data_IF_966769659371
#
_entry.id   IF_966769659371
#
_cell.length_a   1.000
_cell.length_b   1.000
_cell.length_c   1.000
_cell.angle_alpha   90.00
_cell.angle_beta   90.00
_cell.angle_gamma   90.00
#
_symmetry.space_group_name_H-M   'P 1'
#
loop_
_entity.id
_entity.type
_entity.pdbx_description
1 polymer ?
#
# COMPACT_ATOMS: atom_id res chain seq x y z
N UNK A 1 -15.93 -63.90 -19.16
CA UNK A 1 -14.35 -64.13 -19.47
C UNK A 1 -13.79 -62.45 -19.43
N UNK A 2 -12.48 -62.16 -18.70
CA UNK A 2 -11.25 -61.35 -19.14
C UNK A 2 -12.05 -60.45 -17.97
N UNK A 3 -11.88 -60.17 -16.89
CA UNK A 3 -10.33 -59.79 -16.19
C UNK A 3 -9.91 -58.12 -16.08
N UNK A 4 -10.12 -57.83 -14.60
CA UNK A 4 -9.35 -56.54 -14.60
C UNK A 4 -7.65 -57.00 -14.25
N UNK A 5 -7.22 -55.55 -14.54
CA UNK A 5 -5.67 -55.45 -14.05
C UNK A 5 -5.00 -53.83 -14.58
N UNK A 6 -5.11 -52.97 -13.92
CA UNK A 6 -3.66 -52.38 -13.16
C UNK A 6 -2.80 -52.18 -14.25
N UNK A 7 -2.67 -50.71 -13.68
CA UNK A 7 -1.43 -50.13 -13.24
C UNK A 7 -0.15 -49.20 -14.08
N UNK A 8 0.06 -47.73 -13.63
CA UNK A 8 1.08 -46.86 -14.06
C UNK A 8 1.63 -45.61 -15.43
N UNK A 9 1.86 -44.65 -14.54
CA UNK A 9 2.22 -43.87 -14.89
C UNK A 9 3.26 -43.83 -15.94
N UNK A 10 3.76 -42.49 -17.29
CA UNK A 10 4.72 -41.88 -17.58
C UNK A 10 4.34 -40.69 -18.37
N UNK A 11 4.73 -39.48 -17.87
CA UNK A 11 5.59 -38.63 -17.64
C UNK A 11 5.49 -38.20 -19.41
N UNK A 12 4.77 -36.74 -19.24
CA UNK A 12 5.13 -36.13 -20.51
C UNK A 12 6.14 -35.15 -20.58
N UNK A 13 7.38 -35.06 -20.96
CA UNK A 13 8.59 -34.19 -21.21
C UNK A 13 8.10 -33.18 -22.62
N UNK A 14 7.81 -31.95 -22.47
CA UNK A 14 8.76 -30.97 -22.92
C UNK A 14 7.45 -31.00 -24.50
N UNK A 15 7.40 -29.79 -24.90
CA UNK A 15 6.91 -28.69 -25.81
C UNK A 15 6.56 -27.74 -25.36
N UNK A 16 7.61 -26.36 -25.04
CA UNK A 16 8.31 -25.96 -25.89
C UNK A 16 7.67 -24.75 -26.89
N UNK A 17 6.58 -24.25 -26.12
CA UNK A 17 6.21 -23.29 -27.18
C UNK A 17 6.21 -21.39 -26.70
N UNK A 18 6.94 -21.16 -26.75
CA UNK A 18 6.84 -19.44 -26.50
C UNK A 18 6.31 -18.49 -27.71
N UNK A 19 5.32 -18.00 -26.86
CA UNK A 19 4.54 -17.26 -27.25
C UNK A 19 4.55 -15.80 -26.70
N UNK A 20 5.58 -15.09 -27.80
CA UNK A 20 5.99 -13.65 -27.44
C UNK A 20 5.38 -11.96 -27.96
N UNK A 21 4.70 -12.13 -26.53
CA UNK A 21 4.40 -10.42 -26.37
C UNK A 21 5.27 -9.51 -25.62
N UNK A 22 5.40 -9.05 -26.37
CA UNK A 22 6.68 -7.77 -25.42
C UNK A 22 5.95 -7.43 -24.30
N UNK A 23 6.55 -7.19 -22.98
CA UNK A 23 6.30 -6.45 -21.77
C UNK A 23 6.61 -7.12 -20.53
N UNK A 24 7.28 -6.27 -19.26
CA UNK A 24 7.22 -7.14 -18.40
C UNK A 24 7.90 -8.63 -17.65
N UNK A 25 8.71 -9.03 -17.91
CA UNK A 25 8.48 -10.72 -17.08
C UNK A 25 7.69 -10.94 -15.70
N UNK A 26 6.49 -11.51 -15.63
CA UNK A 26 6.25 -12.03 -14.08
C UNK A 26 7.16 -13.12 -14.39
N UNK A 27 8.25 -13.96 -14.32
CA UNK A 27 9.09 -15.22 -14.61
C UNK A 27 8.79 -16.03 -13.61
N UNK A 28 7.54 -17.05 -14.20
CA UNK A 28 7.36 -18.14 -12.97
C UNK A 28 8.37 -19.00 -13.07
N UNK A 29 9.55 -19.09 -12.04
CA UNK A 29 10.38 -19.64 -11.99
C UNK A 29 10.79 -20.02 -10.79
N UNK A 30 10.92 -20.96 -10.23
CA UNK A 30 10.98 -21.86 -9.04
C UNK A 30 12.13 -21.15 -7.97
N UNK A 31 11.62 -21.22 -6.85
CA UNK A 31 12.25 -20.58 -5.70
C UNK A 31 13.19 -19.63 -5.36
N UNK A 32 12.19 -18.63 -4.19
CA UNK A 32 12.84 -18.25 -3.47
C UNK A 32 11.65 -17.73 -2.20
N UNK A 33 11.20 -18.48 -1.17
CA UNK A 33 10.26 -18.48 -0.01
C UNK A 33 11.06 -16.94 0.56
N UNK A 34 10.74 -15.40 0.14
CA UNK A 34 11.14 -14.56 0.86
C UNK A 34 10.07 -14.16 2.18
N UNK A 35 10.68 -14.11 3.25
CA UNK A 35 9.99 -13.88 4.91
C UNK A 35 8.41 -12.70 3.83
N UNK A 36 8.75 -11.47 3.21
CA UNK A 36 8.00 -11.00 2.35
C UNK A 36 6.97 -11.75 2.15
N UNK A 37 6.70 -12.60 0.45
CA UNK A 37 5.92 -13.17 0.29
C UNK A 37 5.42 -13.91 0.65
N UNK A 38 5.38 -14.71 2.09
CA UNK A 38 5.29 -15.20 2.68
C UNK A 38 3.80 -14.41 3.52
N UNK A 39 4.00 -13.24 4.11
CA UNK A 39 3.40 -12.57 4.77
C UNK A 39 2.31 -11.47 3.79
N UNK A 40 2.84 -11.28 2.54
CA UNK A 40 1.64 -10.76 2.03
C UNK A 40 0.45 -12.19 1.15
N UNK A 41 1.19 -13.38 1.28
CA UNK A 41 0.35 -14.72 1.13
C UNK A 41 -1.20 -14.84 2.41
N UNK A 42 -0.55 -14.33 3.40
CA UNK A 42 -1.51 -14.59 4.22
C UNK A 42 -2.77 -13.31 4.37
N UNK A 43 -2.35 -12.25 3.72
CA UNK A 43 -3.55 -11.30 3.68
C UNK A 43 -4.60 -11.62 2.53
N UNK A 44 -5.95 -11.40 3.28
CA UNK A 44 -7.25 -12.01 2.35
C UNK A 44 -7.06 -11.98 1.08
N UNK A 45 -7.66 -12.81 0.37
CA UNK A 45 -7.70 -12.90 -0.72
C UNK A 45 -9.20 -12.10 -1.42
N UNK A 46 -10.13 -11.40 -0.47
CA UNK A 46 -11.41 -10.76 -0.93
C UNK A 46 -10.75 -9.35 -0.67
N UNK A 47 -10.77 -8.33 -1.66
CA UNK A 47 -10.87 -6.80 -1.36
C UNK A 47 -11.46 -6.12 -0.80
N UNK A 48 -10.73 -5.23 0.35
CA UNK A 48 -11.73 -4.25 0.83
C UNK A 48 -12.09 -3.15 0.28
N UNK A 49 -13.78 -2.83 -0.11
CA UNK A 49 -14.41 -2.29 -0.89
C UNK A 49 -14.32 -0.84 -0.15
N UNK A 50 -14.74 -0.77 1.29
CA UNK A 50 -14.30 0.36 1.84
C UNK A 50 -13.46 0.07 3.14
N UNK A 51 -12.73 1.49 2.78
CA UNK A 51 -11.37 1.47 3.75
C UNK A 51 -11.64 2.67 4.15
N UNK A 52 -11.14 2.66 5.06
CA UNK A 52 -10.94 4.07 6.36
C UNK A 52 -9.95 5.63 5.53
N UNK A 53 -10.40 6.24 6.00
CA UNK A 53 -9.55 7.35 5.50
C UNK A 53 -8.08 7.54 5.98
N UNK A 54 -7.04 7.27 5.18
CA UNK A 54 -5.43 6.97 5.49
C UNK A 54 -4.96 8.42 5.93
N UNK A 55 -6.12 9.49 6.35
CA UNK A 55 -5.73 10.48 7.52
C UNK A 55 -6.48 10.24 8.55
N UNK A 56 -5.31 9.93 9.60
CA UNK A 56 -5.79 9.92 10.70
C UNK A 56 -6.82 11.09 11.50
N UNK A 57 -6.17 12.06 11.46
CA UNK A 57 -6.86 13.23 12.26
C UNK A 57 -7.15 14.44 11.56
N UNK A 58 -8.29 15.50 11.36
CA UNK A 58 -8.14 16.60 11.03
C UNK A 58 -8.87 16.30 9.37
N UNK A 59 -9.40 15.64 8.99
CA UNK A 59 -10.07 15.58 7.86
C UNK A 59 -11.41 14.52 8.09
N UNK A 60 -11.94 15.35 7.50
CA UNK A 60 -13.39 14.69 7.54
C UNK A 60 -13.46 13.86 6.30
N UNK A 61 -14.74 13.26 5.44
CA UNK A 61 -15.15 12.59 4.66
C UNK A 61 -15.69 13.77 4.03
N UNK A 62 -16.10 14.47 3.96
CA UNK A 62 -16.80 16.12 3.16
C UNK A 62 -15.82 16.65 2.93
N UNK A 63 -14.37 16.85 3.24
CA UNK A 63 -13.26 17.31 2.86
C UNK A 63 -12.18 16.80 1.95
N UNK A 64 -12.75 15.35 1.41
CA UNK A 64 -11.86 14.69 0.63
C UNK A 64 -12.94 15.08 -0.80
N UNK A 65 -11.92 15.55 -1.82
CA UNK A 65 -12.49 16.22 -3.17
C UNK A 65 -11.95 14.96 -3.73
N UNK A 66 -12.67 14.81 -5.00
CA UNK A 66 -13.24 13.36 -5.81
C UNK A 66 -11.94 14.68 -7.25
N UNK A 67 -10.84 14.18 -6.77
CA UNK A 67 -9.58 14.52 -7.74
C UNK A 67 -9.16 13.30 -8.73
N UNK A 68 -9.82 12.30 -8.68
CA UNK A 68 -9.37 11.19 -9.80
C UNK A 68 -9.83 11.36 -11.03
N UNK A 69 -8.58 10.91 -11.66
CA UNK A 69 -8.87 11.53 -13.38
C UNK A 69 -8.27 12.83 -13.97
N UNK A 70 -8.18 14.00 -12.67
CA UNK A 70 -8.00 15.18 -13.23
C UNK A 70 -6.07 15.39 -13.47
N UNK A 71 -6.27 16.62 -14.61
CA UNK A 71 -4.97 16.89 -15.53
C UNK A 71 -4.04 17.09 -14.97
N UNK A 72 -2.80 16.21 -15.06
CA UNK A 72 -1.33 16.29 -14.14
C UNK A 72 -0.54 16.82 -15.54
N UNK A 73 0.66 17.12 -14.93
CA UNK A 73 1.54 17.66 -15.90
C UNK A 73 2.01 16.68 -17.24
N UNK A 74 2.41 17.07 -17.80
CA UNK A 74 2.95 16.21 -18.81
C UNK A 74 1.90 15.29 -19.61
N UNK A 75 0.60 15.44 -19.58
CA UNK A 75 -0.48 15.19 -20.42
C UNK A 75 -0.92 13.75 -19.53
N UNK A 76 -0.23 13.04 -18.03
CA UNK A 76 -1.01 12.28 -17.21
C UNK A 76 -2.19 12.32 -17.09
N UNK A 77 -3.18 11.82 -16.47
CA UNK A 77 -4.12 11.38 -15.71
C UNK A 77 -3.93 11.41 -14.06
N UNK A 78 -4.83 12.02 -13.12
CA UNK A 78 -4.49 11.43 -12.25
C UNK A 78 -4.87 10.14 -11.68
N UNK A 79 -3.85 9.23 -11.50
CA UNK A 79 -4.14 7.98 -10.82
C UNK A 79 -4.38 7.71 -9.23
N UNK A 80 -5.12 8.68 -9.07
CA UNK A 80 -5.35 8.77 -7.49
C UNK A 80 -6.08 9.48 -6.74
N UNK A 81 -6.09 9.81 -5.32
CA UNK A 81 -6.87 11.07 -4.70
C UNK A 81 -5.78 11.60 -3.87
N UNK A 82 -5.83 13.02 -4.16
CA UNK A 82 -5.21 14.21 -3.19
C UNK A 82 -5.82 14.58 -2.08
N UNK A 83 -5.49 13.83 -0.83
CA UNK A 83 -5.85 14.11 0.28
C UNK A 83 -5.02 15.27 1.25
N UNK A 84 -5.75 16.57 1.21
CA UNK A 84 -5.01 17.89 2.01
C UNK A 84 -5.41 17.59 3.45
N UNK A 85 -3.97 18.17 3.93
CA UNK A 85 -4.09 18.30 5.04
C UNK A 85 -2.90 18.48 5.56
N UNK A 86 -2.66 19.01 6.82
CA UNK A 86 -1.05 19.71 6.95
C UNK A 86 -0.22 19.22 6.98
N UNK A 87 1.50 19.95 6.69
CA UNK A 87 2.26 18.63 6.99
C UNK A 87 2.84 18.00 8.18
N UNK A 88 2.92 17.13 8.00
CA UNK A 88 3.15 16.57 9.50
C UNK A 88 2.25 15.40 10.20
N UNK A 89 1.00 15.74 9.57
CA UNK A 89 -0.20 14.54 9.52
C UNK A 89 -0.16 13.52 9.48
N UNK A 90 -0.78 12.42 10.51
CA UNK A 90 -0.12 11.33 10.69
C UNK A 90 -1.07 10.47 9.51
N UNK A 91 -0.45 10.01 8.71
CA UNK A 91 -0.78 8.55 7.55
C UNK A 91 -0.98 7.28 8.16
N UNK A 92 -2.01 6.97 8.30
CA UNK A 92 -2.67 5.70 8.69
C UNK A 92 -2.63 4.37 7.52
N UNK A 93 -2.59 3.27 7.86
CA UNK A 93 -3.15 2.21 6.77
C UNK A 93 -4.34 1.66 6.82
N UNK A 94 -5.06 1.67 5.96
CA UNK A 94 -6.61 2.02 5.36
C UNK A 94 -6.84 0.60 6.28
N UNK A 95 -6.30 0.11 5.64
CA UNK A 95 -6.63 -1.86 5.91
C UNK A 95 -5.55 -2.38 6.86
N UNK A 96 -6.03 -3.86 7.04
CA UNK A 96 -3.91 -4.10 6.61
C UNK A 96 -3.06 -4.61 5.54
N UNK A 97 -2.13 -4.69 5.96
CA UNK A 97 -1.16 -4.44 4.72
C UNK A 97 -0.07 -4.94 5.37
N UNK A 98 1.27 -5.50 4.10
CA UNK A 98 2.18 -5.91 4.15
C UNK A 98 3.08 -4.83 3.52
N UNK A 99 4.16 -4.04 3.69
CA UNK A 99 4.98 -2.91 3.03
C UNK A 99 5.87 -3.75 2.41
N UNK A 100 5.95 -3.32 1.17
CA UNK A 100 6.36 -3.90 0.21
C UNK A 100 7.58 -2.83 -0.74
N UNK A 101 7.61 -1.40 -0.55
CA UNK A 101 8.59 -0.86 -0.64
C UNK A 101 8.65 0.74 0.24
N UNK A 102 9.84 1.17 0.16
CA UNK A 102 9.64 2.55 0.79
C UNK A 102 11.08 2.99 0.41
N UNK A 103 10.67 4.08 -0.56
CA UNK A 103 12.07 5.32 -1.52
C UNK A 103 11.89 6.97 -1.39
N UNK A 104 12.56 7.58 -1.91
CA UNK A 104 12.56 8.97 -1.92
C UNK A 104 13.11 9.03 -3.27
N UNK A 105 12.02 9.12 -4.43
CA UNK A 105 12.58 9.33 -5.67
C UNK A 105 11.24 9.76 -6.70
N UNK A 106 11.56 10.57 -8.10
CA UNK A 106 10.89 10.17 -8.48
C UNK A 106 9.92 11.58 -8.42
N UNK A 107 8.64 11.58 -8.95
CA UNK A 107 7.55 12.19 -9.25
C UNK A 107 6.87 11.93 -7.89
N UNK A 108 7.08 11.48 -7.39
CA UNK A 108 6.44 10.89 -5.82
C UNK A 108 7.35 11.16 -4.64
N UNK A 109 8.56 11.79 -4.93
CA UNK A 109 9.22 12.28 -3.96
C UNK A 109 9.35 10.58 -2.90
N UNK A 110 9.39 11.11 -1.55
CA UNK A 110 8.93 9.95 -0.32
C UNK A 110 7.84 9.71 -0.63
N UNK A 111 7.86 8.19 -0.62
CA UNK A 111 6.74 7.21 -0.88
C UNK A 111 6.36 5.89 -0.24
N UNK A 112 5.84 5.28 0.05
CA UNK A 112 5.71 4.12 0.44
C UNK A 112 4.47 3.15 -0.37
N UNK A 113 4.87 1.65 -0.77
CA UNK A 113 3.62 1.20 -1.10
C UNK A 113 3.38 -0.09 -0.22
N UNK A 114 2.19 -0.35 0.05
CA UNK A 114 1.52 -2.33 0.69
C UNK A 114 1.32 -2.65 -0.41
N UNK A 115 1.37 -3.91 -0.26
CA UNK A 115 0.51 -4.68 -0.31
C UNK A 115 -1.05 -5.14 0.67
N UNK A 116 -2.08 -5.22 -0.33
CA UNK A 116 -3.66 -5.14 0.52
C UNK A 116 -4.21 -6.12 0.10
N UNK A 117 -5.33 -6.83 1.39
CA UNK A 117 -6.33 -7.45 0.82
C UNK A 117 -6.89 -7.41 -0.79
N UNK A 118 -7.51 -8.52 -1.22
CA UNK A 118 -8.15 -8.28 -2.62
C UNK A 118 -6.81 -8.63 -3.74
N UNK A 119 -5.21 -8.55 -3.53
CA UNK A 119 -4.62 -8.39 -4.59
C UNK A 119 -4.02 -6.64 -4.45
N UNK A 120 -4.59 -5.70 -3.88
CA UNK A 120 -4.67 -4.61 -3.45
C UNK A 120 -2.94 -4.08 -3.70
N UNK A 121 -2.55 -3.38 -4.58
CA UNK A 121 -1.30 -2.37 -3.45
C UNK A 121 -1.79 -1.16 -3.93
N UNK A 122 -1.27 -0.50 -2.15
CA UNK A 122 -1.64 1.18 -2.05
C UNK A 122 -0.20 1.58 -1.97
N UNK A 123 -0.65 3.17 -2.85
CA UNK A 123 0.64 3.86 -2.94
C UNK A 123 0.24 5.16 -1.90
N UNK A 124 1.20 5.74 -1.58
CA UNK A 124 1.20 6.69 -0.34
C UNK A 124 2.43 8.31 -0.97
N UNK A 125 2.43 8.97 -1.63
CA UNK A 125 3.02 9.78 -2.17
C UNK A 125 3.30 11.43 -1.22
N UNK A 126 4.28 11.88 -1.78
CA UNK A 126 4.55 13.19 -1.38
C UNK A 126 4.94 13.43 0.08
N UNK A 127 5.14 12.36 0.73
CA UNK A 127 4.66 12.37 2.03
C UNK A 127 6.41 13.08 2.97
N UNK A 128 6.09 13.74 3.85
CA UNK A 128 7.26 14.32 4.64
C UNK A 128 8.20 13.75 5.21
N UNK A 129 7.77 12.55 5.46
CA UNK A 129 9.02 11.33 6.27
C UNK A 129 7.60 10.13 6.29
N UNK A 130 8.95 8.88 6.41
CA UNK A 130 8.20 7.85 6.86
C UNK A 130 7.96 7.45 8.29
N UNK A 131 7.43 6.69 8.86
CA UNK A 131 7.13 6.44 10.35
C UNK A 131 8.72 5.68 10.37
N UNK A 132 9.69 5.91 11.71
CA UNK A 132 10.43 5.87 12.05
C UNK A 132 11.25 4.28 11.90
N UNK A 133 10.55 3.33 12.86
CA UNK A 133 10.38 2.00 13.17
C UNK A 133 9.80 1.05 11.75
N UNK A 134 9.14 1.94 10.92
CA UNK A 134 8.45 1.30 9.45
C UNK A 134 9.93 0.90 8.29
N UNK A 135 9.63 -0.27 8.14
CA UNK A 135 10.44 -1.29 7.72
C UNK A 135 9.28 -2.14 6.32
N UNK A 136 10.79 -2.33 5.24
CA UNK A 136 9.84 -3.31 4.11
C UNK A 136 9.72 -4.69 4.51
N UNK A 137 8.80 -5.25 4.62
CA UNK A 137 8.16 -6.50 5.21
C UNK A 137 6.96 -6.45 6.71
N UNK A 138 7.03 -5.03 7.11
CA UNK A 138 6.10 -4.89 8.33
C UNK A 138 5.01 -5.39 8.06
N UNK A 139 4.22 -6.09 8.58
CA UNK A 139 2.54 -6.52 8.87
C UNK A 139 2.11 -5.48 9.57
N UNK A 140 1.04 -4.68 8.66
CA UNK A 140 0.37 -3.17 9.85
C UNK A 140 -1.06 -3.96 9.71
N UNK A 141 -1.27 -3.50 10.64
CA UNK A 141 -3.13 -3.12 10.96
C UNK A 141 -3.62 -2.08 10.80
N UNK A 142 -4.66 -1.94 10.44
CA UNK A 142 -5.40 -0.79 9.95
C UNK A 142 -5.41 -0.19 11.08
N UNK A 143 -5.09 1.37 10.82
CA UNK A 143 -4.75 2.41 11.30
C UNK A 143 -2.96 2.59 12.15
N UNK A 144 -2.28 1.39 11.47
CA UNK A 144 -1.14 2.19 11.74
C UNK A 144 -0.67 2.74 11.13
N UNK A 145 0.96 3.23 12.37
CA UNK A 145 1.96 4.92 11.18
C UNK A 145 2.13 4.55 10.20
N UNK A 146 1.76 4.97 8.88
CA UNK A 146 2.95 4.68 7.86
C UNK A 146 3.77 5.63 7.69
N UNK A 147 3.03 7.14 8.20
CA UNK A 147 4.25 8.10 7.90
C UNK A 147 3.45 9.72 8.14
N UNK A 148 3.93 10.40 7.62
CA UNK A 148 3.63 11.60 7.48
C UNK A 148 3.16 12.57 6.34
N UNK A 149 2.06 13.85 6.12
CA UNK A 149 1.79 14.42 5.26
C UNK A 149 2.94 15.14 4.78
N UNK A 150 3.30 15.37 3.36
CA UNK A 150 4.03 16.58 3.12
C UNK A 150 4.17 16.91 1.84
N UNK A 151 5.00 17.41 1.16
CA UNK A 151 4.95 17.93 -0.61
C UNK A 151 6.12 17.57 -1.34
N UNK A 152 6.93 16.09 -1.06
CA UNK A 152 8.05 15.74 -1.56
C UNK A 152 7.52 15.93 -2.42
N UNK A 153 9.13 14.71 -3.74
CA UNK A 153 8.97 14.94 -5.32
C UNK A 153 8.17 16.12 -6.00
N UNK A 154 7.33 16.04 -7.05
CA UNK A 154 6.55 17.06 -7.89
C UNK A 154 5.41 17.95 -7.22
N UNK A 155 5.05 17.56 -5.88
CA UNK A 155 4.35 18.28 -5.31
C UNK A 155 4.63 19.24 -4.59
N UNK A 156 6.35 19.59 -4.41
CA UNK A 156 6.81 20.53 -3.63
C UNK A 156 6.84 22.02 -4.39
N UNK A 157 6.20 22.84 -3.18
CA UNK A 157 6.04 23.96 -3.12
C UNK A 157 4.40 24.22 -3.50
N UNK A 158 3.58 23.23 -3.18
CA UNK A 158 2.20 23.43 -3.40
C UNK A 158 1.71 23.14 -2.14
N UNK A 159 0.55 23.43 -1.65
CA UNK A 159 -0.41 22.95 -0.51
C UNK A 159 0.06 21.64 -0.11
N UNK A 160 -0.03 21.05 1.45
CA UNK A 160 0.75 19.37 1.78
C UNK A 160 -0.66 18.85 1.33
N UNK A 161 -0.46 17.83 0.73
CA UNK A 161 -1.11 16.96 0.45
C UNK A 161 -0.86 15.02 0.77
N UNK A 162 -1.00 14.38 0.86
CA UNK A 162 -1.26 12.93 0.68
C UNK A 162 -1.65 12.60 -0.76
N UNK A 163 -0.88 12.25 -1.86
CA UNK A 163 -1.24 11.68 -3.01
C UNK A 163 -1.42 10.13 -2.85
N UNK A 164 -2.80 9.50 -2.40
CA UNK A 164 -3.12 8.15 -2.52
C UNK A 164 -3.45 7.14 -3.55
N UNK A 165 -2.96 6.38 -3.81
CA UNK A 165 -3.14 5.37 -5.09
C UNK A 165 -3.90 4.03 -4.57
N UNK A 166 -4.61 3.29 -5.86
CA UNK A 166 -4.93 2.09 -5.04
C UNK A 166 -4.80 1.47 -6.31
N UNK A 167 -3.85 0.18 -6.77
CA UNK A 167 -4.04 -0.56 -7.99
C UNK A 167 -4.03 -2.10 -7.73
N UNK A 168 -4.87 -2.87 -8.81
CA UNK A 168 -4.94 -4.09 -8.95
C UNK A 168 -3.86 -5.18 -8.88
N UNK A 169 -3.71 -6.06 -9.03
CA UNK A 169 -2.53 -7.23 -9.42
C UNK A 169 -2.08 -7.12 -10.92
N UNK A 170 -3.68 -6.53 -12.08
CA UNK A 170 -3.52 -6.38 -13.54
C UNK A 170 -3.49 -4.99 -13.76
N UNK A 171 -2.83 -4.07 -12.25
CA UNK A 171 -2.66 -2.59 -12.43
C UNK A 171 -3.85 -1.81 -12.82
N UNK A 172 -4.74 -2.61 -13.13
CA UNK A 172 -5.92 -1.30 -13.03
C UNK A 172 -5.66 -0.36 -11.79
N UNK A 173 -6.39 0.88 -12.03
CA UNK A 173 -5.96 2.14 -11.31
C UNK A 173 -7.56 1.89 -10.73
N UNK A 174 -7.70 1.71 -9.15
CA UNK A 174 -8.80 2.08 -8.84
C UNK A 174 -9.11 3.77 -8.27
N UNK A 175 -10.21 4.07 -8.30
CA UNK A 175 -10.81 5.46 -8.15
C UNK A 175 -10.88 5.46 -6.41
N UNK A 176 -9.86 6.06 -5.30
CA UNK A 176 -9.87 6.05 -3.79
C UNK A 176 -10.74 6.25 -3.02
N UNK A 177 -11.01 7.66 -4.24
CA UNK A 177 -12.02 8.65 -3.25
C UNK A 177 -13.77 7.48 -3.00
N UNK A 178 -14.67 6.62 -4.21
CA UNK A 178 -15.46 5.76 -3.92
C UNK A 178 -15.37 5.06 -2.85
N UNK A 179 -13.72 4.56 -2.54
CA UNK A 179 -13.59 2.98 -1.49
C UNK A 179 -13.80 3.84 -0.54
N UNK A 180 -12.82 5.08 -0.19
CA UNK A 180 -12.78 6.21 1.24
C UNK A 180 -14.49 6.36 1.70
N UNK A 181 -15.38 5.47 2.81
CA UNK A 181 -16.47 5.57 3.27
C UNK A 181 -16.35 5.78 4.57
N UNK A 182 -15.07 5.78 5.38
CA UNK A 182 -15.15 5.70 6.88
C UNK A 182 -14.04 6.42 7.47
N UNK A 183 -14.25 6.99 8.54
CA UNK A 183 -13.15 7.58 9.75
C UNK A 183 -12.63 6.42 10.50
N UNK A 184 -11.48 6.44 10.56
CA UNK A 184 -11.46 5.57 12.33
C UNK A 184 -12.15 5.74 13.46
N UNK A 185 -12.07 4.74 14.00
CA UNK A 185 -13.41 4.96 14.98
C UNK A 185 -12.54 5.98 16.46
N UNK A 186 -13.20 6.76 17.44
CA UNK A 186 -12.41 7.11 18.42
C UNK A 186 -11.51 6.78 19.21
N UNK A 187 -11.82 5.50 19.40
CA UNK A 187 -11.26 4.32 20.05
C UNK A 187 -10.05 3.59 19.48
N UNK A 188 -9.82 3.72 18.11
CA UNK A 188 -8.31 3.45 17.22
C UNK A 188 -7.72 4.63 17.56
N UNK A 189 -8.24 6.24 16.97
CA UNK A 189 -7.89 7.04 17.16
C UNK A 189 -7.05 7.64 18.82
N UNK A 190 -7.47 6.92 19.86
CA UNK A 190 -6.86 7.12 20.86
C UNK A 190 -5.83 6.13 21.23
N UNK A 191 -6.08 4.56 20.96
CA UNK A 191 -4.89 3.87 21.18
C UNK A 191 -4.07 4.00 20.56
N UNK A 192 -4.14 4.22 18.92
CA UNK A 192 -2.73 4.89 18.38
C UNK A 192 -1.76 6.44 18.86
N UNK A 193 -2.50 7.18 19.79
CA UNK A 193 -1.94 8.10 20.23
C UNK A 193 -1.42 7.80 21.76
N UNK A 194 -2.12 6.55 22.01
CA UNK A 194 -1.27 6.22 23.16
C UNK A 194 0.18 5.33 22.84
N UNK A 195 -0.39 4.64 21.78
CA UNK A 195 1.01 3.90 21.57
C UNK A 195 1.99 5.15 21.13
N UNK A 196 1.69 5.71 20.10
CA UNK A 196 2.60 6.46 19.85
C UNK A 196 3.29 7.59 20.59
N UNK A 197 2.71 7.74 21.99
CA UNK A 197 3.19 8.39 23.03
C UNK A 197 4.20 7.62 23.82
N UNK A 198 3.83 6.46 23.59
CA UNK A 198 4.83 5.17 24.60
C UNK A 198 6.10 5.00 23.50
N UNK A 199 5.84 4.72 22.23
CA UNK A 199 7.28 4.85 21.33
C UNK A 199 8.21 6.14 21.47
N UNK A 200 7.57 7.14 21.71
CA UNK A 200 8.37 8.78 21.86
C UNK A 200 8.91 8.90 23.33
N UNK A 201 8.36 8.48 24.20
CA UNK A 201 9.18 8.21 25.53
C UNK A 201 10.32 7.20 25.83
N UNK A 202 10.02 6.31 24.80
CA UNK A 202 11.10 5.04 24.71
C UNK A 202 12.28 5.83 24.16
N UNK A 203 12.02 6.77 22.82
CA UNK A 203 12.98 6.61 22.06
C UNK A 203 13.98 8.13 22.62
N UNK A 204 12.94 8.29 23.65
CA UNK A 204 13.80 9.75 24.65
C UNK A 204 14.86 9.33 25.38
N UNK A 205 14.10 7.98 25.90
CA UNK A 205 14.76 6.88 27.10
C UNK A 205 16.68 6.31 26.57
N UNK A 206 15.85 6.27 25.38
CA UNK A 206 17.16 5.96 24.83
C UNK A 206 18.34 7.07 24.24
N UNK A 207 17.85 7.89 23.90
CA UNK A 207 19.11 8.83 23.58
C UNK A 207 19.71 9.42 24.68
N UNK A 208 18.85 9.55 25.86
CA UNK A 208 20.08 9.76 27.37
C UNK A 208 20.40 9.13 28.08
N UNK A 209 20.93 7.67 27.23
CA UNK A 209 21.89 6.87 27.44
C UNK A 209 23.62 6.68 26.93
#
# INVERSE_FOLDING_TARGET
MKKIQFTTIVLAIITGATIMFGGFHYSEARHNDSSLYRKIRKLDDDAVEKIANPIMFGVALDDIQDTFGDPRSGGRTHEGVDIFAPRGAIIASPTEAVVTKIADKGLGGIQVWTANPGGHSYYYAHMNGVFEDLEVGDELDAGDIIGFVGDTGNAQGTSPHLHFGIYTNDREVLNPYEMITKNFSNKKKISLLEDYIEFLQDKLRREKR
#
